data_IF_185248526267
#
_entry.id   IF_185248526267
#
_cell.length_a   1.000
_cell.length_b   1.000
_cell.length_c   1.000
_cell.angle_alpha   90.00
_cell.angle_beta   90.00
_cell.angle_gamma   90.00
#
_symmetry.space_group_name_H-M   'P 1'
#
loop_
_entity.id
_entity.type
_entity.pdbx_description
1 polymer ?
#
# COMPACT_ATOMS: atom_id res chain seq x y z
N UNK A 1 -42.74 7.12 -1.25
CA UNK A 1 -41.89 5.68 -0.97
C UNK A 1 -40.78 6.20 -1.56
N UNK A 2 -40.46 6.83 -2.96
CA UNK A 2 -39.17 6.88 -4.00
C UNK A 2 -38.50 8.76 -3.18
N UNK A 3 -39.29 9.51 -2.67
CA UNK A 3 -38.82 10.71 -1.77
C UNK A 3 -37.78 9.98 -0.29
N UNK A 4 -38.49 9.13 0.15
CA UNK A 4 -37.67 9.03 1.28
C UNK A 4 -36.60 7.88 1.02
N UNK A 5 -36.46 7.35 -0.24
CA UNK A 5 -35.58 6.58 -0.67
C UNK A 5 -34.46 7.73 -1.57
N UNK A 6 -34.68 8.90 -1.46
CA UNK A 6 -33.64 9.77 -2.39
C UNK A 6 -33.00 10.33 -0.48
N UNK A 7 -33.64 10.62 0.09
CA UNK A 7 -33.37 11.36 1.43
C UNK A 7 -32.53 10.48 2.51
N UNK A 8 -32.17 8.81 2.14
CA UNK A 8 -31.56 8.20 2.82
C UNK A 8 -30.06 8.09 2.09
N UNK A 9 -30.36 8.51 0.78
CA UNK A 9 -29.24 8.54 -0.27
C UNK A 9 -27.95 9.79 -0.14
N UNK A 10 -28.87 10.86 0.24
CA UNK A 10 -28.28 12.04 0.70
C UNK A 10 -27.85 11.76 1.91
N UNK A 11 -28.43 11.64 2.70
CA UNK A 11 -27.77 11.37 4.28
C UNK A 11 -26.50 10.31 4.13
N UNK A 12 -26.54 9.17 3.57
CA UNK A 12 -25.60 8.71 3.70
C UNK A 12 -24.21 9.48 2.53
N UNK A 13 -24.22 9.42 1.71
CA UNK A 13 -23.42 10.59 1.05
C UNK A 13 -22.69 11.21 1.90
N UNK A 14 -23.82 12.16 2.59
CA UNK A 14 -22.57 13.42 3.79
C UNK A 14 -21.93 12.63 4.29
N UNK A 15 -22.45 11.50 5.34
CA UNK A 15 -21.33 10.49 5.88
C UNK A 15 -20.22 9.84 5.29
N UNK A 16 -20.85 9.83 4.27
CA UNK A 16 -19.43 9.01 3.48
C UNK A 16 -18.02 10.23 2.84
N UNK A 17 -18.63 11.31 2.77
CA UNK A 17 -17.71 12.46 2.74
C UNK A 17 -17.22 13.04 4.07
N UNK A 18 -17.22 12.24 5.31
CA UNK A 18 -16.25 13.27 6.23
C UNK A 18 -16.19 11.64 7.45
N UNK A 19 -16.21 10.46 7.01
CA UNK A 19 -16.01 9.29 7.38
C UNK A 19 -14.40 9.31 7.75
N UNK A 20 -13.99 8.96 8.58
CA UNK A 20 -12.39 8.51 8.88
C UNK A 20 -12.37 7.76 9.95
N UNK A 21 -12.19 6.06 9.71
CA UNK A 21 -12.35 5.07 10.88
C UNK A 21 -10.82 4.07 10.42
N UNK A 22 -10.26 3.80 11.52
CA UNK A 22 -9.45 3.11 11.90
C UNK A 22 -9.64 1.90 12.35
N UNK A 23 -9.11 0.72 11.18
CA UNK A 23 -9.12 -0.56 10.85
C UNK A 23 -8.48 -1.90 11.92
N UNK A 24 -8.92 -2.70 12.14
CA UNK A 24 -8.48 -3.69 13.50
C UNK A 24 -6.63 -3.84 13.55
N UNK A 25 -6.18 -3.48 12.18
CA UNK A 25 -4.51 -3.28 11.65
C UNK A 25 -4.09 -2.28 11.84
N UNK A 26 -4.67 -1.55 12.33
CA UNK A 26 -4.25 0.09 13.18
C UNK A 26 -4.22 1.05 11.69
N UNK A 27 -4.84 0.69 11.01
CA UNK A 27 -4.57 2.02 9.28
C UNK A 27 -5.86 2.69 9.78
N UNK A 28 -5.70 3.95 9.17
CA UNK A 28 -6.58 4.81 9.17
C UNK A 28 -7.07 4.77 7.45
N UNK A 29 -8.22 4.94 7.56
CA UNK A 29 -9.26 4.99 6.09
C UNK A 29 -10.00 5.89 5.95
N UNK A 30 -9.76 7.04 5.05
CA UNK A 30 -10.39 8.05 5.01
C UNK A 30 -10.71 8.26 3.16
N UNK A 31 -11.63 9.24 2.89
CA UNK A 31 -11.59 9.77 1.30
C UNK A 31 -11.24 11.16 0.86
N UNK A 32 -10.51 11.11 0.04
CA UNK A 32 -9.87 12.90 -0.71
C UNK A 32 -11.43 13.63 -0.94
N UNK A 33 -11.16 15.00 -0.94
CA UNK A 33 -12.33 15.53 -1.84
C UNK A 33 -12.89 14.97 -3.26
N UNK A 34 -12.28 14.18 -3.68
CA UNK A 34 -12.84 13.55 -4.59
C UNK A 34 -13.47 12.52 -5.01
N UNK A 35 -13.32 11.93 -3.80
CA UNK A 35 -13.90 10.59 -2.84
C UNK A 35 -12.71 9.04 -3.12
N UNK A 36 -11.99 9.46 -3.95
CA UNK A 36 -10.77 8.58 -3.60
C UNK A 36 -9.83 8.25 -1.87
N UNK A 37 -9.76 7.04 -1.94
CA UNK A 37 -9.42 6.42 -1.41
C UNK A 37 -7.93 6.42 -0.78
N UNK A 38 -7.07 7.03 0.23
CA UNK A 38 -5.63 6.49 0.13
C UNK A 38 -5.12 5.54 0.49
N UNK A 39 -4.42 5.13 -0.34
CA UNK A 39 -3.81 3.72 -1.19
C UNK A 39 -2.64 3.56 -0.04
N UNK A 40 -2.45 2.57 0.88
CA UNK A 40 -1.45 2.44 1.85
C UNK A 40 -0.90 0.79 1.51
N UNK A 41 0.29 0.56 1.17
CA UNK A 41 0.29 -1.05 1.12
C UNK A 41 1.64 -1.21 1.60
N UNK A 42 2.02 -2.43 2.29
CA UNK A 42 3.37 -2.82 2.41
C UNK A 42 4.09 -3.72 1.28
N UNK A 43 4.93 -3.70 1.17
CA UNK A 43 5.69 -4.06 -0.26
C UNK A 43 5.93 -5.29 0.68
N UNK A 44 5.77 -6.19 0.34
CA UNK A 44 6.78 -7.79 0.82
C UNK A 44 7.07 -8.57 -0.45
N UNK A 45 8.52 -9.20 0.13
CA UNK A 45 9.10 -9.78 -0.40
C UNK A 45 9.26 -11.15 -0.15
N UNK A 46 8.87 -12.30 -0.95
CA UNK A 46 8.56 -13.69 -0.54
C UNK A 46 10.17 -14.49 -0.01
N UNK A 47 10.40 -14.69 0.93
CA UNK A 47 11.54 -15.42 1.35
C UNK A 47 11.70 -16.96 1.71
N UNK A 48 12.59 -17.38 1.32
CA UNK A 48 13.08 -19.19 2.19
C UNK A 48 14.08 -18.14 3.18
N UNK A 49 13.16 -19.13 4.44
CA UNK A 49 14.11 -19.28 5.56
C UNK A 49 14.95 -20.24 5.83
N UNK A 50 15.97 -20.27 6.90
CA UNK A 50 16.81 -21.26 7.12
C UNK A 50 16.40 -22.38 7.48
N UNK A 51 15.01 -22.53 8.14
CA UNK A 51 14.23 -23.87 7.69
C UNK A 51 13.83 -24.74 6.85
N UNK A 52 13.81 -23.55 5.53
CA UNK A 52 12.70 -23.74 4.37
C UNK A 52 11.81 -23.41 4.05
N UNK A 53 11.11 -22.87 5.08
CA UNK A 53 10.19 -22.60 5.57
C UNK A 53 9.99 -21.08 4.12
N UNK A 54 8.77 -20.63 3.73
CA UNK A 54 8.81 -19.33 2.46
C UNK A 54 7.64 -18.54 3.48
N UNK A 55 8.41 -17.16 4.02
CA UNK A 55 7.84 -16.03 4.83
C UNK A 55 7.59 -14.75 3.99
N UNK A 56 6.94 -14.16 4.22
CA UNK A 56 6.49 -12.73 3.55
C UNK A 56 7.21 -11.44 4.84
N UNK A 57 8.59 -11.10 3.67
CA UNK A 57 9.30 -10.05 4.68
C UNK A 57 8.78 -8.63 3.93
N UNK A 58 8.65 -7.03 4.79
CA UNK A 58 8.05 -6.42 4.50
C UNK A 58 9.65 -5.71 4.13
N UNK A 59 9.52 -5.96 3.36
CA UNK A 59 10.39 -4.54 2.35
C UNK A 59 10.23 -3.44 1.74
N UNK A 60 8.89 -2.58 1.84
CA UNK A 60 8.83 -1.02 1.51
C UNK A 60 7.44 -1.14 1.44
N UNK A 61 7.29 0.32 1.21
CA UNK A 61 5.76 1.03 1.33
C UNK A 61 5.29 1.51 0.14
N UNK A 62 4.12 1.43 -0.37
CA UNK A 62 3.05 2.15 -1.06
C UNK A 62 2.64 2.96 -0.23
N UNK A 63 2.61 4.32 -0.85
CA UNK A 63 1.35 5.11 0.05
C UNK A 63 0.99 6.55 -1.15
N UNK A 64 -0.02 6.58 -1.92
CA UNK A 64 -0.46 7.15 -2.56
C UNK A 64 -0.81 8.39 -2.23
N UNK A 65 -0.55 9.14 -0.89
CA UNK A 65 -0.80 10.68 -0.73
C UNK A 65 0.44 11.15 -0.64
N UNK A 66 1.65 10.34 -0.62
CA UNK A 66 2.94 10.57 -0.57
C UNK A 66 2.61 11.54 -2.18
N UNK A 67 4.36 12.82 -2.36
CA UNK A 67 4.73 12.96 -3.95
C UNK A 67 4.96 11.93 -4.63
N UNK A 68 4.61 11.90 -5.64
CA UNK A 68 5.28 10.39 -7.07
C UNK A 68 6.46 10.09 -6.60
N UNK A 69 7.82 10.86 -5.89
CA UNK A 69 9.00 10.42 -5.69
C UNK A 69 9.15 9.87 -4.21
N UNK A 70 8.18 9.74 -4.05
CA UNK A 70 8.03 9.01 -2.78
C UNK A 70 7.12 8.27 -1.77
N UNK A 71 6.16 8.25 -3.09
CA UNK A 71 5.04 7.06 -2.98
C UNK A 71 5.35 5.70 -2.61
N UNK A 72 7.01 5.59 -3.31
CA UNK A 72 7.28 3.91 -3.51
C UNK A 72 8.48 4.25 -2.91
N UNK A 73 8.83 3.79 -1.72
CA UNK A 73 10.18 3.42 -0.90
C UNK A 73 10.21 1.92 -0.39
N UNK A 74 11.55 1.63 -0.47
CA UNK A 74 11.64 0.04 -0.46
C UNK A 74 13.18 0.16 0.21
N UNK A 75 13.44 -1.10 0.58
CA UNK A 75 15.10 -1.47 1.50
C UNK A 75 15.80 -2.16 0.47
N UNK A 76 16.82 -2.01 -0.41
CA UNK A 76 17.66 -2.81 -1.19
C UNK A 76 18.06 -3.76 -0.55
N UNK A 77 18.26 -3.87 0.58
CA UNK A 77 19.28 -4.92 1.64
C UNK A 77 18.10 -5.48 2.28
N UNK A 78 17.02 -5.72 2.24
CA UNK A 78 16.11 -6.25 3.08
C UNK A 78 15.84 -7.47 1.89
N UNK A 79 15.76 -7.17 0.44
CA UNK A 79 15.69 -7.97 -1.03
C UNK A 79 16.13 -9.46 -0.70
N UNK A 80 15.75 -10.12 -1.25
CA UNK A 80 16.12 -11.55 -1.81
C UNK A 80 15.93 -12.00 -3.26
N UNK A 81 16.72 -11.63 -3.93
CA UNK A 81 15.70 -12.55 -5.48
C UNK A 81 16.49 -13.96 -5.45
N UNK A 82 15.71 -14.17 -6.56
CA UNK A 82 16.09 -16.04 -7.26
C UNK A 82 17.53 -16.48 -7.13
N UNK A 83 17.62 -17.02 -6.08
CA UNK A 83 18.97 -17.65 -5.61
C UNK A 83 19.72 -17.40 -5.19
N UNK A 84 18.98 -16.41 -4.10
CA UNK A 84 19.55 -15.86 -2.36
C UNK A 84 20.36 -14.93 -2.35
N UNK A 85 20.58 -14.67 -3.61
CA UNK A 85 21.44 -13.50 -3.74
C UNK A 85 20.60 -12.09 -3.29
N UNK A 86 21.17 -11.56 -1.85
CA UNK A 86 21.14 -10.02 -1.64
C UNK A 86 21.87 -9.30 -2.70
N UNK A 87 20.87 -8.12 -3.19
CA UNK A 87 21.86 -7.38 -4.11
C UNK A 87 23.47 -6.89 -3.83
N UNK A 88 23.95 -8.00 -4.76
CA UNK A 88 25.69 -6.84 -4.00
C UNK A 88 25.68 -5.82 -5.14
N UNK A 89 26.51 -4.57 -4.78
CA UNK A 89 26.57 -3.44 -5.24
C UNK A 89 27.37 -3.96 -6.95
N UNK A 90 26.50 -4.17 -7.96
CA UNK A 90 27.10 -4.67 -9.00
C UNK A 90 26.39 -4.08 -9.80
N UNK A 91 25.94 -3.01 -10.84
CA UNK A 91 25.77 -2.41 -11.13
C UNK A 91 24.80 -3.25 -12.65
N UNK A 92 23.50 -3.08 -12.50
CA UNK A 92 22.63 -3.74 -13.36
C UNK A 92 23.12 -3.67 -14.81
N UNK A 93 22.91 -4.49 -15.34
CA UNK A 93 23.32 -4.16 -16.76
C UNK A 93 22.31 -3.66 -17.74
N UNK A 94 21.35 -3.21 -17.37
CA UNK A 94 20.33 -2.07 -17.67
C UNK A 94 20.09 -1.13 -17.10
N UNK A 95 20.50 -0.14 -17.47
CA UNK A 95 20.47 1.55 -17.78
C UNK A 95 19.48 1.77 -18.52
N UNK A 96 18.15 2.35 -17.62
CA UNK A 96 16.96 2.83 -19.00
C UNK A 96 17.67 4.74 -19.28
N UNK A 97 18.53 4.66 -20.43
CA UNK A 97 18.44 5.22 -21.14
C UNK A 97 17.74 5.19 -22.30
#
# INVERSE_FOLDING_TARGET
SVCLSLHVVEQVLQYLKEVRFRVKTGEEIWFDANGDVVACYDLVNWQQEEDGTLQFHAVGLYDSSMPPEQRFTFNQGKLVWAGGQAEESNPLPWRWT
#
